data_IF_618170875258
#
_entry.id   IF_618170875258
#
_cell.length_a   1.000
_cell.length_b   1.000
_cell.length_c   1.000
_cell.angle_alpha   90.00
_cell.angle_beta   90.00
_cell.angle_gamma   90.00
#
_symmetry.space_group_name_H-M   'P 1'
#
loop_
_entity.id
_entity.type
_entity.pdbx_description
1 polymer ?
#
# COMPACT_ATOMS: atom_id res chain seq x y z
N UNK A 1 -39.53 -4.47 54.10
CA UNK A 1 -38.97 -4.39 53.12
C UNK A 1 -39.46 -3.28 52.61
N UNK A 2 -39.05 -2.31 52.52
CA UNK A 2 -39.47 -1.09 52.19
C UNK A 2 -39.52 -0.63 50.41
N UNK A 3 -40.52 -0.64 50.04
CA UNK A 3 -40.95 -0.73 48.02
C UNK A 3 -40.19 0.98 47.78
N UNK A 4 -38.89 0.71 47.63
CA UNK A 4 -38.54 1.70 46.86
C UNK A 4 -39.74 2.30 45.65
N UNK A 5 -39.71 3.21 45.58
CA UNK A 5 -40.96 3.79 44.81
C UNK A 5 -40.27 4.19 43.61
N UNK A 6 -40.39 3.01 42.38
CA UNK A 6 -40.42 3.58 41.56
C UNK A 6 -39.70 4.57 40.72
N UNK A 7 -41.14 5.54 40.93
CA UNK A 7 -41.13 6.76 40.57
C UNK A 7 -39.63 7.88 40.94
N UNK A 8 -38.70 7.56 41.99
CA UNK A 8 -37.59 8.45 42.23
C UNK A 8 -36.20 8.09 41.54
N UNK A 9 -36.47 6.37 41.39
CA UNK A 9 -34.98 6.56 40.73
C UNK A 9 -35.48 6.99 38.90
N UNK A 10 -36.84 7.23 38.44
CA UNK A 10 -36.62 7.48 36.95
C UNK A 10 -36.38 8.78 37.05
N UNK A 11 -36.36 10.03 38.61
CA UNK A 11 -36.32 11.56 38.12
C UNK A 11 -34.50 11.55 38.60
N UNK A 12 -34.06 10.85 39.52
CA UNK A 12 -32.58 11.03 39.35
C UNK A 12 -31.84 10.72 38.08
N UNK A 13 -32.57 9.29 37.35
CA UNK A 13 -31.86 9.01 36.36
C UNK A 13 -32.03 10.31 35.05
N UNK A 14 -33.33 10.76 35.10
CA UNK A 14 -33.34 11.95 34.05
C UNK A 14 -32.41 13.47 34.83
N UNK A 15 -32.45 13.79 35.86
CA UNK A 15 -31.41 14.81 36.70
C UNK A 15 -30.27 14.42 35.67
N UNK A 16 -29.64 13.19 35.98
CA UNK A 16 -27.87 12.61 35.62
C UNK A 16 -27.84 13.18 34.50
N UNK A 17 -28.88 12.36 33.60
CA UNK A 17 -28.69 12.95 31.80
C UNK A 17 -28.81 14.57 31.71
N UNK A 18 -29.75 14.95 32.27
CA UNK A 18 -29.72 16.37 32.26
C UNK A 18 -28.09 17.01 32.09
N UNK A 19 -27.37 17.33 33.78
CA UNK A 19 -26.71 17.34 33.64
C UNK A 19 -25.18 16.87 32.80
N UNK A 20 -25.48 15.81 31.98
CA UNK A 20 -24.30 15.00 31.44
C UNK A 20 -24.42 16.19 30.33
N UNK A 21 -25.94 16.25 29.79
CA UNK A 21 -26.35 16.66 28.60
C UNK A 21 -26.07 18.45 28.45
N UNK A 22 -25.73 19.16 29.71
CA UNK A 22 -25.07 20.18 30.16
C UNK A 22 -24.16 20.43 30.19
N UNK A 23 -23.21 19.66 30.60
CA UNK A 23 -21.45 19.40 30.39
C UNK A 23 -21.18 19.22 28.92
N UNK A 24 -21.86 18.58 28.76
CA UNK A 24 -21.27 18.52 27.07
C UNK A 24 -21.43 19.52 26.09
N UNK A 25 -22.74 20.11 26.66
CA UNK A 25 -22.91 21.40 26.20
C UNK A 25 -21.89 22.43 26.44
N UNK A 26 -21.53 22.55 27.46
CA UNK A 26 -20.60 23.00 28.12
C UNK A 26 -18.88 23.19 27.31
N UNK A 27 -18.91 22.15 27.66
CA UNK A 27 -17.36 21.54 26.92
C UNK A 27 -17.25 21.86 25.70
N UNK A 28 -18.28 21.76 24.76
CA UNK A 28 -18.77 22.14 23.89
C UNK A 28 -18.55 23.62 23.11
N UNK A 29 -19.33 24.52 24.18
CA UNK A 29 -19.04 25.86 23.88
C UNK A 29 -17.59 26.20 24.74
N UNK A 30 -17.10 26.04 25.21
CA UNK A 30 -15.69 26.17 25.50
C UNK A 30 -14.18 25.57 24.72
N UNK A 31 -14.75 24.45 23.74
CA UNK A 31 -13.75 24.07 22.94
C UNK A 31 -12.96 25.04 22.26
N UNK A 32 -12.14 24.95 22.42
CA UNK A 32 -10.68 26.00 21.48
C UNK A 32 -11.10 25.77 20.22
N UNK A 33 -10.98 26.91 19.00
CA UNK A 33 -10.83 26.95 17.62
C UNK A 33 -9.90 25.86 17.29
N UNK A 34 -10.36 25.03 16.76
CA UNK A 34 -9.83 24.42 15.82
C UNK A 34 -9.82 24.42 14.31
N UNK A 35 -8.37 24.39 14.38
CA UNK A 35 -7.78 25.01 12.24
C UNK A 35 -7.59 23.83 11.60
N UNK A 36 -8.30 24.01 10.55
CA UNK A 36 -7.37 23.03 9.41
C UNK A 36 -6.77 23.74 8.25
N UNK A 37 -6.08 22.88 7.50
CA UNK A 37 -5.75 23.44 5.89
C UNK A 37 -7.20 22.91 4.84
N UNK A 38 -7.76 23.72 4.65
CA UNK A 38 -8.94 23.94 3.96
C UNK A 38 -8.29 23.55 2.33
N UNK A 39 -6.90 24.16 2.12
CA UNK A 39 -6.18 23.51 0.59
C UNK A 39 -4.16 23.39 0.98
N UNK A 40 -4.19 22.58 0.64
CA UNK A 40 -2.54 22.49 0.69
C UNK A 40 -2.57 22.60 -0.87
N UNK A 41 -1.65 23.63 -1.34
CA UNK A 41 -0.77 24.07 -2.31
C UNK A 41 0.66 24.25 -2.46
N UNK A 42 1.24 23.03 -3.71
CA UNK A 42 2.26 23.21 -3.46
C UNK A 42 2.70 23.60 -5.26
N UNK A 43 3.84 25.17 -5.02
CA UNK A 43 4.22 25.43 -6.14
C UNK A 43 5.91 25.44 -6.45
N UNK A 44 5.74 24.79 -7.51
CA UNK A 44 6.96 24.14 -8.16
C UNK A 44 7.84 24.29 -9.44
N UNK A 45 8.95 24.87 -9.63
CA UNK A 45 9.58 25.12 -10.39
C UNK A 45 9.20 24.16 -11.67
N UNK A 46 9.74 24.40 -12.74
CA UNK A 46 10.60 23.29 -13.82
C UNK A 46 11.60 22.18 -13.35
N UNK A 47 11.02 21.18 -12.90
CA UNK A 47 12.30 19.68 -12.81
C UNK A 47 12.06 19.91 -11.57
N UNK A 48 11.85 20.59 -10.32
CA UNK A 48 11.33 20.23 -9.13
C UNK A 48 10.83 19.38 -8.12
N UNK A 49 10.96 18.91 -7.31
CA UNK A 49 10.56 18.09 -6.75
C UNK A 49 10.20 18.43 -5.19
N UNK A 50 9.25 18.12 -4.60
CA UNK A 50 8.83 18.09 -2.98
C UNK A 50 8.36 16.90 -2.43
N UNK A 51 8.90 16.78 -1.12
CA UNK A 51 8.58 16.00 -0.44
C UNK A 51 7.17 15.94 0.41
N UNK A 52 5.87 15.45 0.34
CA UNK A 52 5.45 15.75 1.38
C UNK A 52 4.40 14.16 2.29
N UNK A 53 4.64 14.20 3.62
CA UNK A 53 3.80 13.53 4.15
C UNK A 53 3.15 14.22 5.17
N UNK A 54 2.81 13.39 6.43
CA UNK A 54 2.26 13.51 7.33
C UNK A 54 2.35 14.98 8.01
N UNK A 55 2.80 15.68 8.07
CA UNK A 55 2.96 16.97 8.08
C UNK A 55 2.34 18.27 7.16
N UNK A 56 3.01 17.80 6.05
CA UNK A 56 2.61 19.09 4.84
C UNK A 56 0.97 18.96 4.45
N UNK A 57 0.48 18.10 4.81
CA UNK A 57 -0.39 17.30 3.92
C UNK A 57 -1.53 17.28 5.29
N UNK A 58 -1.34 17.93 6.42
CA UNK A 58 -1.81 17.41 7.52
C UNK A 58 -2.75 16.48 7.17
N UNK A 59 -1.93 15.12 6.74
CA UNK A 59 -3.07 13.63 6.79
C UNK A 59 -2.02 12.76 8.16
N UNK A 60 -2.95 12.84 8.98
CA UNK A 60 -2.80 12.08 10.44
C UNK A 60 -2.11 10.72 10.25
N UNK A 61 -2.66 10.20 9.44
CA UNK A 61 -2.26 8.96 9.16
C UNK A 61 -1.28 8.58 7.79
N UNK A 62 -0.82 9.52 7.63
CA UNK A 62 0.06 9.42 6.41
C UNK A 62 1.72 9.13 7.30
N UNK A 63 2.56 8.64 6.31
CA UNK A 63 4.00 8.71 6.51
C UNK A 63 4.86 9.97 6.94
N UNK A 64 5.46 10.26 7.42
CA UNK A 64 6.19 11.67 7.86
C UNK A 64 7.17 12.07 6.22
N UNK A 65 7.34 11.16 5.45
CA UNK A 65 7.55 11.21 4.22
C UNK A 65 6.94 10.41 3.50
N UNK A 66 5.67 10.53 2.54
CA UNK A 66 4.95 9.45 2.26
C UNK A 66 4.93 9.45 0.91
N UNK A 67 4.38 11.06 0.22
CA UNK A 67 5.38 11.24 -1.56
C UNK A 67 6.04 12.15 -1.77
N UNK A 68 6.41 11.89 -3.09
CA UNK A 68 7.58 12.86 -3.50
C UNK A 68 6.30 13.15 -4.75
N UNK A 69 6.26 14.46 -4.80
CA UNK A 69 5.25 15.47 -6.07
C UNK A 69 6.13 16.11 -7.16
N UNK A 70 6.46 16.14 -8.05
CA UNK A 70 7.63 16.56 -8.93
C UNK A 70 7.09 16.88 -10.39
N UNK A 71 7.51 18.00 -10.57
CA UNK A 71 7.18 18.89 -12.10
C UNK A 71 8.16 18.63 -13.11
N UNK A 72 7.77 18.35 -14.54
CA UNK A 72 8.56 17.84 -15.61
C UNK A 72 8.92 19.16 -15.90
N UNK A 73 10.06 19.24 -16.79
CA UNK A 73 10.78 20.18 -17.83
C UNK A 73 9.10 20.69 -18.77
N UNK A 74 8.07 19.70 -18.74
CA UNK A 74 7.05 19.85 -19.49
C UNK A 74 6.02 20.65 -18.61
N UNK A 75 6.40 20.41 -17.56
CA UNK A 75 5.43 20.83 -16.81
C UNK A 75 4.06 20.23 -16.10
N UNK A 76 4.29 18.73 -16.67
CA UNK A 76 3.71 18.31 -15.91
C UNK A 76 3.91 17.73 -14.37
N UNK A 77 2.31 17.63 -13.85
CA UNK A 77 2.82 16.93 -12.10
C UNK A 77 2.95 15.49 -12.32
N UNK A 78 4.06 15.33 -11.63
CA UNK A 78 3.92 13.48 -11.01
C UNK A 78 4.21 13.10 -9.82
N UNK A 79 3.99 11.83 -9.63
CA UNK A 79 3.50 11.72 -8.05
C UNK A 79 4.46 10.46 -7.89
N UNK A 80 5.21 10.06 -6.93
CA UNK A 80 5.93 9.00 -6.32
C UNK A 80 5.63 8.74 -5.25
N UNK A 81 5.01 7.33 -4.87
CA UNK A 81 4.93 6.95 -3.45
C UNK A 81 6.37 6.19 -2.91
N UNK A 82 6.34 7.28 -1.72
CA UNK A 82 8.07 6.76 -0.84
C UNK A 82 7.38 6.12 0.30
N UNK A 83 6.19 6.03 1.05
CA UNK A 83 5.94 4.96 2.17
C UNK A 83 5.89 3.27 2.02
N UNK A 84 6.87 2.81 2.67
CA UNK A 84 7.47 1.45 2.74
C UNK A 84 5.70 0.57 2.84
N UNK A 85 5.53 1.30 3.72
CA UNK A 85 4.33 0.54 3.82
C UNK A 85 2.43 0.57 3.79
N UNK A 86 2.28 2.23 3.05
CA UNK A 86 1.38 2.85 2.27
C UNK A 86 1.38 3.10 1.51
N UNK A 87 -0.10 2.54 0.51
CA UNK A 87 -0.17 2.75 -0.54
C UNK A 87 -1.11 4.20 -0.82
N UNK A 88 -0.93 4.30 -2.01
CA UNK A 88 -1.61 5.66 -2.42
C UNK A 88 -2.92 5.89 -3.63
N UNK A 89 -3.62 5.56 -3.02
CA UNK A 89 -4.82 5.83 -4.27
C UNK A 89 -4.78 6.70 -5.44
N UNK A 90 -4.85 6.66 -6.36
CA UNK A 90 -5.16 7.55 -7.47
C UNK A 90 -6.73 7.57 -8.07
N UNK A 91 -7.77 8.28 -8.34
CA UNK A 91 -8.76 8.26 -8.59
C UNK A 91 -8.58 9.35 -9.93
N UNK A 92 -9.20 8.49 -11.12
CA UNK A 92 -8.83 9.26 -12.71
C UNK A 92 -10.83 8.65 -13.09
N UNK A 93 -11.38 9.29 -14.59
CA UNK A 93 -12.56 8.76 -15.20
C UNK A 93 -12.65 7.86 -15.08
N UNK A 94 -11.23 6.93 -15.30
CA UNK A 94 -11.63 5.39 -15.29
C UNK A 94 -11.78 4.44 -14.25
N UNK A 95 -12.00 5.36 -13.10
CA UNK A 95 -11.63 4.46 -11.42
C UNK A 95 -10.88 4.84 -10.54
N UNK A 96 -10.60 4.09 -9.81
CA UNK A 96 -9.59 4.19 -8.60
C UNK A 96 -8.19 3.27 -9.17
N UNK A 97 -7.01 3.17 -8.87
CA UNK A 97 -5.99 2.89 -8.72
C UNK A 97 -5.09 3.10 -7.94
N UNK A 98 -4.67 2.14 -7.75
CA UNK A 98 -3.54 1.86 -6.59
C UNK A 98 -2.30 1.93 -7.18
N UNK A 99 -1.68 2.78 -6.99
CA UNK A 99 0.16 2.91 -6.90
C UNK A 99 0.66 1.67 -6.13
N UNK A 100 2.29 1.09 -6.70
CA UNK A 100 2.59 0.12 -6.79
C UNK A 100 1.52 -1.24 -7.24
N UNK A 101 0.89 -1.30 -7.95
CA UNK A 101 0.25 -2.35 -9.28
C UNK A 101 0.24 -1.20 -10.56
N UNK A 102 0.31 -2.37 -11.40
CA UNK A 102 0.30 -2.50 -12.38
C UNK A 102 -0.25 -3.65 -13.35
N UNK A 103 -1.09 -3.20 -14.40
CA UNK A 103 -1.50 -4.64 -15.57
C UNK A 103 -0.21 -5.58 -16.40
N UNK A 104 -0.34 -6.66 -15.52
CA UNK A 104 0.49 -7.43 -16.68
C UNK A 104 0.06 -7.26 -17.89
N UNK A 105 1.15 -7.30 -19.24
CA UNK A 105 0.96 -6.76 -20.14
C UNK A 105 1.83 -8.37 -20.88
N UNK A 106 1.42 -9.23 -22.07
CA UNK A 106 2.47 -10.10 -23.01
C UNK A 106 3.91 -9.91 -23.63
N UNK A 107 4.57 -10.79 -23.53
CA UNK A 107 6.08 -10.44 -23.65
C UNK A 107 6.81 -9.21 -22.55
N UNK A 108 6.38 -8.83 -21.81
CA UNK A 108 6.57 -8.36 -20.22
C UNK A 108 7.08 -9.27 -19.60
N UNK A 109 8.47 -9.04 -18.90
CA UNK A 109 9.10 -9.59 -17.58
C UNK A 109 8.24 -9.39 -16.06
N UNK A 110 8.71 -9.83 -15.25
CA UNK A 110 8.68 -9.73 -13.63
C UNK A 110 9.06 -10.27 -13.00
N UNK A 111 9.99 -9.63 -11.61
CA UNK A 111 10.85 -10.55 -10.64
C UNK A 111 10.29 -10.14 -9.63
N UNK A 112 10.16 -11.05 -8.50
CA UNK A 112 9.64 -10.81 -7.11
C UNK A 112 11.01 -11.73 -6.55
N UNK A 113 11.31 -10.67 -5.64
CA UNK A 113 12.74 -11.02 -5.05
C UNK A 113 13.72 -11.64 -6.27
N UNK A 114 14.36 -12.98 -6.48
CA UNK A 114 15.49 -13.68 -7.03
C UNK A 114 14.46 -14.17 -8.39
N UNK A 115 13.11 -14.44 -7.95
CA UNK A 115 12.56 -14.98 -9.45
C UNK A 115 11.86 -14.18 -10.23
N UNK A 116 12.12 -14.28 -11.20
CA UNK A 116 11.96 -13.98 -12.87
C UNK A 116 10.79 -15.01 -13.43
N UNK A 117 9.74 -13.88 -13.77
CA UNK A 117 8.47 -14.44 -14.86
C UNK A 117 8.69 -13.43 -15.67
N UNK A 118 8.06 -14.13 -17.18
CA UNK A 118 8.00 -14.22 -18.37
C UNK A 118 6.33 -14.11 -18.46
N UNK A 119 5.58 -13.48 -18.76
CA UNK A 119 4.37 -13.03 -19.18
C UNK A 119 4.14 -13.49 -20.59
N UNK A 120 3.73 -14.31 -20.86
CA UNK A 120 3.23 -15.06 -22.13
C UNK A 120 2.39 -14.90 -22.82
N UNK A 121 0.73 -14.76 -21.81
CA UNK A 121 -0.50 -13.71 -22.34
C UNK A 121 -0.69 -13.11 -21.42
N UNK A 122 -1.64 -12.15 -21.50
CA UNK A 122 -2.74 -11.41 -20.27
C UNK A 122 -3.72 -10.92 -21.04
N UNK A 123 -5.02 -11.19 -21.05
CA UNK A 123 -6.56 -10.39 -20.94
C UNK A 123 -6.84 -10.13 -20.01
N UNK A 124 -7.98 -9.79 -20.00
CA UNK A 124 -8.96 -9.18 -19.14
C UNK A 124 -9.44 -10.63 -18.17
N UNK A 125 -9.56 -11.86 -18.46
CA UNK A 125 -10.05 -12.85 -17.90
C UNK A 125 -8.82 -13.43 -17.11
N UNK A 126 -7.30 -13.73 -17.74
CA UNK A 126 -6.81 -14.25 -16.92
C UNK A 126 -5.05 -13.78 -17.47
N UNK A 127 -3.97 -14.63 -17.00
CA UNK A 127 -2.41 -14.17 -17.37
C UNK A 127 -1.75 -15.67 -17.30
N UNK A 128 -0.99 -16.22 -18.30
CA UNK A 128 -0.07 -16.85 -18.10
C UNK A 128 1.33 -16.40 -18.39
N UNK A 129 1.92 -16.84 -17.57
CA UNK A 129 3.20 -16.94 -17.28
C UNK A 129 4.36 -17.98 -17.07
N UNK A 130 5.74 -17.55 -17.43
CA UNK A 130 6.43 -19.01 -17.46
C UNK A 130 7.85 -18.50 -16.17
N UNK A 131 8.05 -19.34 -15.94
CA UNK A 131 9.37 -19.51 -14.67
C UNK A 131 9.98 -20.88 -15.15
N UNK A 132 11.32 -20.39 -16.32
CA UNK A 132 11.53 -22.18 -16.64
C UNK A 132 11.12 -22.48 -17.40
N UNK A 133 11.65 -23.99 -17.15
CA UNK A 133 10.53 -24.93 -17.43
C UNK A 133 8.76 -25.38 -18.10
N UNK A 134 8.49 -24.12 -15.93
CA UNK A 134 7.08 -24.40 -15.55
C UNK A 134 6.00 -23.25 -16.24
N UNK A 135 5.21 -23.60 -16.49
CA UNK A 135 4.09 -22.83 -17.44
C UNK A 135 2.91 -22.64 -16.27
N UNK A 136 2.47 -21.32 -15.86
CA UNK A 136 1.61 -21.03 -15.01
C UNK A 136 0.42 -20.54 -15.95
N UNK A 137 -0.80 -20.56 -15.65
CA UNK A 137 -2.48 -20.09 -15.79
C UNK A 137 -2.96 -19.38 -14.44
N UNK A 138 -3.32 -18.34 -14.99
CA UNK A 138 -4.18 -17.65 -13.63
C UNK A 138 -5.46 -17.05 -14.15
N UNK A 139 -6.18 -17.15 -13.63
CA UNK A 139 -7.97 -16.33 -14.21
C UNK A 139 -8.93 -15.53 -13.28
N UNK A 140 -8.08 -15.65 -12.29
CA UNK A 140 -8.40 -14.53 -11.43
C UNK A 140 -9.11 -15.16 -10.07
N UNK A 141 -9.06 -16.42 -10.45
CA UNK A 141 -10.05 -17.63 -9.37
C UNK A 141 -8.88 -18.73 -9.25
N UNK A 142 -8.24 -19.23 -9.98
CA UNK A 142 -7.57 -20.99 -10.08
C UNK A 142 -6.42 -20.56 -10.67
N UNK A 143 -5.17 -21.19 -10.41
CA UNK A 143 -3.95 -21.03 -10.27
C UNK A 143 -3.60 -22.82 -10.82
N UNK A 144 -3.41 -22.93 -12.41
CA UNK A 144 -2.94 -23.73 -12.69
C UNK A 144 -1.40 -24.12 -13.50
N UNK A 145 -1.05 -25.07 -13.37
CA UNK A 145 0.39 -25.39 -13.69
C UNK A 145 0.53 -26.78 -14.60
N UNK A 146 1.08 -26.01 -15.55
CA UNK A 146 1.49 -27.10 -16.78
C UNK A 146 -0.01 -27.95 -16.82
N UNK A 147 -1.20 -26.76 -17.38
CA UNK A 147 -2.92 -27.11 -17.38
C UNK A 147 -3.53 -27.40 -16.05
N UNK A 148 -2.87 -28.23 -14.94
CA UNK A 148 -3.72 -28.81 -14.04
C UNK A 148 -3.71 -27.92 -12.86
N UNK A 149 -5.34 -27.76 -12.43
CA UNK A 149 -5.54 -26.65 -11.05
C UNK A 149 -4.64 -27.51 -10.05
N UNK A 150 -4.09 -26.04 -9.50
CA UNK A 150 -3.20 -26.24 -8.44
C UNK A 150 -4.24 -27.07 -6.90
N UNK A 151 -3.38 -28.25 -6.38
CA UNK A 151 -4.44 -28.82 -4.96
C UNK A 151 -4.30 -27.68 -3.99
N UNK A 152 -5.46 -27.97 -3.15
CA UNK A 152 -5.49 -27.01 -2.63
C UNK A 152 -4.61 -27.11 -1.15
N UNK A 153 -4.03 -25.54 -0.17
CA UNK A 153 -2.85 -26.14 0.50
C UNK A 153 -3.52 -27.48 1.90
N UNK A 154 -2.60 -27.42 2.32
CA UNK A 154 -2.59 -28.54 3.58
C UNK A 154 -3.26 -28.12 4.80
N UNK A 155 -3.02 -26.24 4.90
CA UNK A 155 -4.00 -25.94 6.26
C UNK A 155 -5.02 -25.15 5.81
N UNK A 156 -5.85 -25.31 4.40
CA UNK A 156 -6.44 -24.49 3.85
C UNK A 156 -7.76 -25.37 4.89
N UNK A 157 -8.82 -24.43 5.62
CA UNK A 157 -10.06 -24.78 6.51
C UNK A 157 -11.06 -25.53 4.66
N UNK A 158 -11.71 -26.18 5.16
CA UNK A 158 -12.66 -26.82 4.49
C UNK A 158 -14.19 -26.04 3.55
N UNK A 159 -14.11 -24.88 4.32
CA UNK A 159 -14.83 -24.22 3.10
C UNK A 159 -13.81 -23.20 2.38
N UNK A 160 -12.42 -23.17 2.29
CA UNK A 160 -11.88 -22.33 1.49
C UNK A 160 -11.24 -23.79 0.59
N UNK A 161 -11.51 -25.25 1.26
CA UNK A 161 -11.42 -26.49 0.03
C UNK A 161 -12.61 -26.28 -0.78
N UNK A 162 -13.87 -26.08 -0.47
CA UNK A 162 -14.92 -26.57 -1.26
C UNK A 162 -15.30 -25.18 -1.98
N UNK A 163 -14.37 -24.01 -1.85
CA UNK A 163 -14.52 -22.88 -3.17
C UNK A 163 -13.43 -22.98 -4.00
N UNK A 164 -12.19 -23.97 -3.66
CA UNK A 164 -11.51 -24.21 -4.84
C UNK A 164 -12.14 -24.91 -5.58
N UNK A 165 -12.85 -25.79 -5.02
CA UNK A 165 -13.24 -27.18 -6.13
C UNK A 165 -14.65 -26.76 -6.74
N UNK A 166 -15.52 -25.60 -6.38
CA UNK A 166 -16.67 -24.63 -6.98
C UNK A 166 -15.84 -24.01 -8.03
N UNK A 167 -14.88 -23.11 -7.44
CA UNK A 167 -13.92 -22.44 -8.94
C UNK A 167 -13.41 -23.16 -9.72
N UNK A 168 -13.33 -24.68 -10.09
CA UNK A 168 -12.90 -25.51 -10.59
C UNK A 168 -13.41 -25.69 -11.48
N UNK A 169 -14.94 -26.16 -11.19
CA UNK A 169 -16.08 -26.35 -11.82
C UNK A 169 -16.50 -25.56 -12.58
N UNK A 170 -16.92 -24.12 -12.17
CA UNK A 170 -17.74 -23.25 -12.48
C UNK A 170 -17.19 -22.35 -13.60
N UNK A 171 -17.88 -22.37 -14.27
CA UNK A 171 -18.01 -20.78 -15.39
C UNK A 171 -17.06 -19.74 -14.77
N UNK A 172 -16.84 -19.27 -15.47
CA UNK A 172 -15.45 -17.36 -15.07
C UNK A 172 -16.64 -16.82 -14.03
N UNK A 173 -17.81 -16.34 -14.70
CA UNK A 173 -18.76 -15.32 -14.07
C UNK A 173 -19.39 -15.97 -12.78
N UNK A 174 -18.98 -17.16 -12.53
CA UNK A 174 -19.87 -18.11 -11.31
C UNK A 174 -18.91 -18.20 -10.25
N UNK A 175 -17.34 -17.94 -10.91
CA UNK A 175 -15.96 -18.09 -10.04
C UNK A 175 -16.11 -16.86 -8.68
N UNK A 176 -15.56 -16.93 -7.95
CA UNK A 176 -15.22 -16.25 -6.83
C UNK A 176 -14.04 -15.89 -6.68
N UNK A 177 -13.50 -14.52 -6.95
CA UNK A 177 -12.23 -13.80 -7.20
C UNK A 177 -11.54 -14.17 -5.99
N UNK A 178 -10.16 -14.43 -6.42
CA UNK A 178 -9.14 -14.89 -5.17
C UNK A 178 -7.70 -14.45 -5.56
N UNK A 179 -7.29 -13.45 -4.88
CA UNK A 179 -5.41 -13.40 -5.39
C UNK A 179 -4.58 -14.80 -5.45
N UNK A 180 -3.89 -14.67 -6.36
CA UNK A 180 -2.80 -15.27 -6.48
C UNK A 180 -1.42 -14.38 -5.57
N UNK A 181 -0.78 -15.32 -4.86
CA UNK A 181 -0.21 -14.12 -3.66
C UNK A 181 1.06 -15.95 -3.91
N UNK A 182 2.56 -14.54 -4.28
CA UNK A 182 3.69 -14.53 -4.42
C UNK A 182 4.34 -14.82 -3.24
N UNK A 183 5.04 -15.67 -2.71
CA UNK A 183 6.10 -16.18 -2.02
C UNK A 183 5.83 -17.43 -0.64
N UNK A 184 6.60 -17.23 0.33
CA UNK A 184 7.11 -18.41 1.09
C UNK A 184 7.44 -19.91 0.05
N UNK A 185 7.07 -21.11 1.04
CA UNK A 185 7.87 -22.15 0.40
C UNK A 185 7.00 -23.41 -0.42
N UNK A 186 5.65 -22.91 -0.37
CA UNK A 186 5.16 -24.18 -1.25
C UNK A 186 4.09 -23.88 -2.14
N UNK A 187 3.97 -24.24 -3.32
CA UNK A 187 3.05 -23.86 -4.28
C UNK A 187 1.70 -24.85 -3.66
N UNK A 188 0.72 -23.99 -3.48
CA UNK A 188 -1.05 -24.36 -3.29
C UNK A 188 -1.71 -23.39 -3.53
N UNK A 189 -2.79 -24.15 -3.69
CA UNK A 189 -4.11 -23.00 -4.25
C UNK A 189 -3.93 -21.95 -5.34
N UNK A 190 -4.24 -20.94 -4.76
CA UNK A 190 -3.80 -19.45 -5.29
C UNK A 190 -2.02 -19.10 -4.54
N UNK A 191 -1.00 -20.50 -4.29
CA UNK A 191 -0.59 -19.41 -3.75
C UNK A 191 0.77 -19.86 -4.29
N UNK A 192 1.76 -19.42 -4.67
CA UNK A 192 3.32 -19.27 -5.60
C UNK A 192 4.46 -19.58 -4.89
N UNK A 193 4.60 -20.76 -4.43
CA UNK A 193 5.90 -20.39 -3.33
C UNK A 193 7.52 -20.11 -4.41
N UNK A 194 8.06 -19.10 -3.54
CA UNK A 194 9.12 -18.47 -3.96
C UNK A 194 10.23 -18.74 -2.73
N UNK A 195 11.32 -19.31 -2.71
CA UNK A 195 12.10 -19.62 -1.84
C UNK A 195 13.08 -18.43 -2.04
N UNK A 196 12.76 -17.81 -0.18
CA UNK A 196 13.25 -17.03 0.71
C UNK A 196 12.68 -15.78 0.37
N UNK A 197 11.36 -15.92 -0.16
CA UNK A 197 10.72 -14.76 -0.05
C UNK A 197 9.55 -14.62 0.73
N UNK A 198 9.49 -13.91 1.65
CA UNK A 198 8.01 -13.68 2.89
C UNK A 198 6.39 -13.83 1.65
N UNK A 199 5.39 -14.71 2.74
CA UNK A 199 4.42 -14.83 1.94
C UNK A 199 3.55 -13.83 1.43
N UNK A 200 3.13 -13.23 0.43
CA UNK A 200 2.52 -11.97 0.10
C UNK A 200 2.92 -10.57 0.06
N UNK A 201 4.42 -11.19 -0.42
CA UNK A 201 5.57 -10.34 -1.80
C UNK A 201 5.28 -9.74 -2.56
N UNK A 202 4.70 -10.18 -3.40
CA UNK A 202 3.46 -9.87 -4.53
C UNK A 202 2.25 -10.37 -4.50
N UNK A 203 1.29 -9.43 -4.93
CA UNK A 203 -0.29 -10.73 -5.32
C UNK A 203 -0.64 -10.13 -6.53
N UNK A 204 -1.01 -10.97 -7.48
CA UNK A 204 -2.00 -10.56 -8.30
C UNK A 204 -3.40 -11.07 -8.54
N UNK A 205 -4.57 -9.70 -8.99
CA UNK A 205 -5.64 -10.20 -8.33
C UNK A 205 -6.57 -9.42 -9.05
N UNK A 206 -8.10 -9.24 -9.06
CA UNK A 206 -8.61 -8.61 -9.95
C UNK A 206 -9.22 -7.49 -9.44
N UNK A 207 -8.83 -6.23 -9.77
CA UNK A 207 -9.24 -4.94 -9.73
C UNK A 207 -10.16 -4.29 -10.87
N UNK A 208 -11.34 -3.51 -10.25
CA UNK A 208 -11.68 -2.81 -11.49
C UNK A 208 -11.98 -3.87 -12.86
N UNK A 209 -12.51 -5.22 -12.87
CA UNK A 209 -12.45 -6.08 -13.75
C UNK A 209 -11.33 -6.76 -14.34
N UNK A 210 -10.26 -6.16 -14.06
CA UNK A 210 -8.99 -6.41 -14.79
C UNK A 210 -7.79 -7.15 -14.20
N UNK A 211 -6.99 -7.75 -13.79
CA UNK A 211 -5.48 -8.67 -13.68
C UNK A 211 -5.15 -7.81 -13.24
N UNK A 212 -4.34 -7.20 -11.93
CA UNK A 212 -3.56 -6.41 -11.50
C UNK A 212 -2.42 -6.92 -10.22
N UNK A 213 -1.21 -6.73 -10.99
CA UNK A 213 0.28 -7.23 -10.42
C UNK A 213 0.41 -5.98 -9.35
N UNK A 214 0.55 -6.44 -8.10
CA UNK A 214 1.11 -5.22 -6.65
C UNK A 214 1.68 -5.78 -5.83
N UNK A 215 2.63 -4.90 -5.45
CA UNK A 215 3.55 -5.47 -4.43
C UNK A 215 2.92 -5.35 -3.15
N UNK A 216 2.85 -6.71 -2.58
CA UNK A 216 2.28 -7.26 -1.46
C UNK A 216 2.36 -6.48 -0.22
N UNK A 217 2.37 -6.99 1.20
CA UNK A 217 2.10 -6.72 2.44
C UNK A 217 3.69 -6.15 2.65
N UNK A 218 4.26 -4.85 3.52
CA UNK A 218 5.16 -4.38 4.12
C UNK A 218 5.81 -4.93 5.39
N UNK A 219 4.94 -5.55 5.65
CA UNK A 219 5.14 -6.43 7.15
C UNK A 219 6.05 -7.47 7.20
N UNK A 220 6.75 -8.03 5.96
CA UNK A 220 7.00 -8.89 5.61
C UNK A 220 8.79 -8.74 5.01
N UNK A 221 9.90 -8.97 4.98
CA UNK A 221 10.95 -8.70 4.33
C UNK A 221 10.68 -8.39 2.72
N UNK A 222 10.89 -7.04 2.33
CA UNK A 222 10.41 -6.89 1.40
C UNK A 222 11.12 -7.17 0.28
N UNK A 223 10.55 -8.00 -0.10
CA UNK A 223 11.03 -8.65 -1.85
C UNK A 223 10.12 -7.32 -2.81
N UNK A 224 11.53 -6.81 -3.58
CA UNK A 224 11.51 -5.92 -4.39
C UNK A 224 10.06 -6.74 -5.52
N UNK A 225 9.39 -6.17 -5.90
CA UNK A 225 8.97 -6.34 -7.45
C UNK A 225 9.18 -5.37 -8.54
N UNK A 226 9.79 -6.15 -9.29
CA UNK A 226 10.48 -5.23 -10.79
C UNK A 226 10.04 -5.42 -11.44
N UNK A 227 9.46 -4.60 -12.67
CA UNK A 227 9.47 -5.04 -13.59
C UNK A 227 10.06 -4.42 -14.94
N UNK A 228 10.41 -5.49 -15.54
CA UNK A 228 11.20 -5.49 -16.69
C UNK A 228 11.11 -4.59 -17.86
N UNK A 229 11.00 -3.32 -18.25
CA UNK A 229 10.62 -2.52 -19.67
C UNK A 229 11.52 -1.92 -19.97
N UNK A 230 12.00 -2.59 -21.76
CA UNK A 230 13.14 -1.95 -22.25
C UNK A 230 14.35 -2.63 -21.92
N UNK A 231 14.71 -3.60 -21.04
CA UNK A 231 15.70 -4.16 -20.39
C UNK A 231 16.13 -3.31 -19.44
N UNK A 232 15.16 -2.38 -18.55
CA UNK A 232 15.79 -1.59 -17.67
C UNK A 232 14.54 -2.55 -16.18
N UNK A 233 14.97 -2.75 -14.99
CA UNK A 233 14.45 -3.39 -13.81
C UNK A 233 13.77 -1.68 -13.00
N UNK A 234 12.29 -1.79 -13.07
CA UNK A 234 11.53 -0.61 -12.71
C UNK A 234 10.55 -0.83 -11.54
N UNK A 235 10.91 -0.63 -10.00
CA UNK A 235 10.82 -1.04 -9.04
C UNK A 235 9.30 -0.57 -9.06
N UNK A 236 7.89 -1.46 -9.19
CA UNK A 236 6.44 -1.01 -8.87
C UNK A 236 6.37 -0.07 -8.27
N UNK A 237 6.60 -0.28 -6.60
CA UNK A 237 6.67 0.53 -5.53
C UNK A 237 6.78 1.82 -5.84
N UNK A 238 8.29 2.46 -6.60
CA UNK A 238 8.66 3.21 -6.47
C UNK A 238 8.70 4.51 -7.93
N UNK A 239 7.20 3.32 -8.81
CA UNK A 239 7.17 3.87 -10.00
C UNK A 239 6.44 5.08 -9.88
N UNK A 240 7.26 6.13 -10.62
CA UNK A 240 6.21 7.35 -10.53
C UNK A 240 5.09 7.45 -11.65
N UNK A 241 4.00 8.24 -11.29
CA UNK A 241 2.42 8.51 -11.65
C UNK A 241 2.22 9.31 -12.06
N UNK A 242 2.04 9.78 -13.49
CA UNK A 242 1.66 11.39 -13.75
C UNK A 242 0.56 11.08 -13.24
N UNK A 243 -0.01 12.96 -12.77
CA UNK A 243 -0.92 13.50 -12.41
C UNK A 243 -2.53 13.86 -13.29
N UNK A 244 -1.82 13.87 -14.63
CA UNK A 244 -2.68 14.19 -15.59
C UNK A 244 -4.01 13.35 -15.57
N UNK A 245 -5.17 13.75 -15.95
CA UNK A 245 -6.53 13.30 -15.69
C UNK A 245 -7.12 12.77 -14.41
N UNK A 246 -6.04 12.97 -12.98
CA UNK A 246 -6.25 12.22 -12.38
C UNK A 246 -6.94 13.60 -11.22
N UNK A 247 -8.58 13.38 -10.90
CA UNK A 247 -9.41 14.06 -10.15
C UNK A 247 -8.60 14.10 -8.37
N UNK A 248 -8.20 12.96 -7.83
CA UNK A 248 -8.47 12.76 -6.46
C UNK A 248 -7.27 11.87 -6.11
N UNK A 249 -6.64 12.04 -5.01
CA UNK A 249 -5.71 10.84 -4.35
C UNK A 249 -5.88 10.59 -3.19
N UNK A 250 -5.82 9.78 -2.34
CA UNK A 250 -5.30 9.05 -0.94
C UNK A 250 -4.93 8.57 -0.94
N UNK A 251 -3.81 9.84 0.05
CA UNK A 251 -2.86 9.64 1.17
C UNK A 251 -3.22 9.03 2.26
N UNK A 252 -2.63 8.60 3.30
CA UNK A 252 -2.53 7.64 4.70
C UNK A 252 -4.01 8.50 5.16
N UNK A 253 -5.45 7.60 4.41
CA UNK A 253 -6.45 7.97 4.30
C UNK A 253 -7.11 9.16 4.33
N UNK A 254 -6.78 10.10 3.91
CA UNK A 254 -6.80 11.35 3.42
C UNK A 254 -7.20 11.44 2.37
N UNK A 255 -8.52 12.05 1.79
CA UNK A 255 -8.52 12.00 0.19
C UNK A 255 -8.09 13.46 0.15
N UNK A 256 -7.56 13.91 -0.85
CA UNK A 256 -7.40 15.27 -1.40
C UNK A 256 -8.45 15.20 -2.66
N UNK A 257 -8.95 16.56 -3.39
CA UNK A 257 -9.18 16.52 -4.61
C UNK A 257 -8.03 17.33 -5.47
N UNK A 258 -7.55 17.29 -6.15
CA UNK A 258 -6.43 17.37 -7.09
C UNK A 258 -6.82 19.22 -7.98
N UNK A 259 -6.80 20.38 -8.11
CA UNK A 259 -6.76 21.12 -8.59
C UNK A 259 -5.93 21.61 -9.14
N UNK A 260 -5.36 20.99 -10.69
CA UNK A 260 -3.89 21.29 -11.17
C UNK A 260 -3.99 23.05 -12.04
N UNK A 261 -3.15 23.39 -11.35
CA UNK A 261 -3.06 25.15 -12.25
C UNK A 261 -1.30 24.83 -12.89
N UNK A 262 -1.01 26.16 -13.65
CA UNK A 262 0.23 26.34 -14.21
C UNK A 262 0.86 26.70 -13.04
N UNK A 263 2.23 26.20 -12.96
CA UNK A 263 3.01 26.13 -11.16
C UNK A 263 2.48 26.02 -10.35
N UNK A 264 0.98 25.68 -10.22
CA UNK A 264 0.72 25.20 -8.86
C UNK A 264 -0.26 23.92 -8.11
N UNK A 265 0.00 23.10 -7.75
CA UNK A 265 -1.03 21.62 -7.54
C UNK A 265 -1.81 22.00 -6.28
N UNK A 266 -3.27 22.57 -6.43
CA UNK A 266 -3.59 22.32 -5.27
C UNK A 266 -4.69 21.40 -4.80
N UNK A 267 -4.11 20.91 -3.57
CA UNK A 267 -5.21 19.62 -2.74
C UNK A 267 -5.66 19.97 -1.87
N UNK A 268 -7.30 19.79 -2.24
CA UNK A 268 -8.10 20.01 -1.13
C UNK A 268 -9.05 19.20 -0.57
N UNK A 269 -8.85 18.52 0.48
CA UNK A 269 -8.79 17.64 1.85
C UNK A 269 -10.17 17.63 2.08
N UNK A 270 -10.53 16.35 1.99
CA UNK A 270 -12.10 15.92 2.38
C UNK A 270 -12.17 15.85 3.73
N UNK A 271 -11.49 14.47 4.19
CA UNK A 271 -12.39 13.94 5.49
C UNK A 271 -10.76 13.78 6.09
N UNK A 272 -10.68 13.00 7.48
CA UNK A 272 -9.46 13.19 8.60
C UNK A 272 -8.26 13.87 8.18
N UNK A 273 -7.88 14.58 8.79
CA UNK A 273 -7.51 16.08 8.26
C UNK A 273 -7.14 16.17 9.59
N UNK A 274 -5.68 16.65 10.16
CA UNK A 274 -5.26 17.46 11.45
C UNK A 274 -5.93 18.25 11.73
N UNK A 275 -5.79 18.25 13.01
CA UNK A 275 -6.55 19.60 13.47
C UNK A 275 -5.35 21.07 14.23
N UNK A 276 -5.52 21.85 14.48
CA UNK A 276 -4.55 22.24 14.79
C UNK A 276 -5.33 23.94 15.88
N UNK A 277 -4.69 23.85 17.31
CA UNK A 277 -4.96 25.07 18.03
C UNK A 277 -4.80 26.86 17.44
N UNK A 278 -3.77 26.97 16.37
CA UNK A 278 -3.82 27.99 15.88
C UNK A 278 -3.01 27.71 14.54
N UNK A 279 -3.31 29.00 13.12
CA UNK A 279 -3.38 28.81 12.19
C UNK A 279 -1.31 29.21 11.75
N UNK A 280 -0.57 28.28 12.38
CA UNK A 280 0.90 28.86 12.11
C UNK A 280 1.09 26.96 12.39
N UNK A 281 1.80 26.85 11.19
CA UNK A 281 2.89 25.41 11.10
C UNK A 281 3.86 25.75 9.99
N UNK A 282 4.78 25.65 10.64
CA UNK A 282 6.30 25.69 9.60
C UNK A 282 5.34 24.37 8.52
N UNK A 283 6.45 25.02 7.34
CA UNK A 283 5.89 24.25 6.26
C UNK A 283 7.28 24.86 5.32
N UNK A 284 7.97 23.47 4.10
CA UNK A 284 8.79 24.53 3.41
C UNK A 284 8.44 25.21 2.16
N UNK A 285 9.08 26.05 1.63
CA UNK A 285 8.84 27.38 0.97
C UNK A 285 7.88 27.10 -0.02
N UNK A 286 7.82 25.40 -0.73
CA UNK A 286 7.24 25.59 -1.63
C UNK A 286 5.21 24.55 -1.30
N UNK A 287 5.18 25.05 -0.25
CA UNK A 287 3.93 24.09 0.45
C UNK A 287 3.24 25.30 1.28
N UNK A 288 2.13 25.79 0.84
CA UNK A 288 1.65 26.62 1.58
C UNK A 288 0.08 26.48 2.51
N UNK A 289 -0.57 26.26 3.17
CA UNK A 289 -1.53 26.21 3.25
C UNK A 289 -3.28 27.53 3.50
N UNK A 290 -4.19 27.08 3.00
CA UNK A 290 -5.19 28.17 3.84
C UNK A 290 -6.03 27.41 4.61
N UNK A 291 -5.87 28.21 5.76
CA UNK A 291 -6.54 27.82 6.91
C UNK A 291 -7.90 27.66 6.89
N UNK A 292 -8.96 27.02 7.45
CA UNK A 292 -9.83 27.43 7.77
C UNK A 292 -10.27 27.10 9.39
N UNK A 293 -11.15 27.96 9.86
CA UNK A 293 -11.36 27.63 11.19
C UNK A 293 -12.43 26.17 11.35
N UNK A 294 -12.66 25.34 11.77
CA UNK A 294 -13.57 24.44 12.68
C UNK A 294 -14.96 25.60 12.92
N UNK A 295 -15.71 25.62 12.32
CA UNK A 295 -17.29 25.98 13.40
C UNK A 295 -17.71 24.89 13.93
N UNK A 296 -17.84 24.79 15.24
CA UNK A 296 -18.59 23.41 15.73
C UNK A 296 -20.01 23.31 15.22
N UNK A 297 -20.32 24.88 15.28
CA UNK A 297 -22.25 25.13 15.01
C UNK A 297 -22.08 25.98 13.99
N UNK A 298 -23.14 25.35 12.50
CA UNK A 298 -23.71 26.25 11.65
C UNK A 298 -25.18 26.33 12.41
N UNK A 299 -25.34 27.15 13.28
CA UNK A 299 -26.83 28.00 13.35
C UNK A 299 -27.46 28.07 12.19
N UNK A 300 -29.11 27.57 12.38
CA UNK A 300 -29.91 28.21 11.18
C UNK A 300 -29.86 29.63 10.85
N UNK A 301 -29.17 30.15 9.87
CA UNK A 301 -28.84 31.95 10.17
C UNK A 301 -27.76 32.52 10.00
N UNK A 302 -26.62 31.62 10.18
CA UNK A 302 -25.32 32.28 9.20
C UNK A 302 -25.32 31.80 7.91
N UNK A 303 -26.19 33.41 6.94
CA UNK A 303 -25.96 33.19 6.07
C UNK A 303 -24.17 33.10 5.80
N UNK A 304 -23.73 32.67 4.93
CA UNK A 304 -22.20 32.54 4.61
C UNK A 304 -22.09 33.77 3.90
N UNK A 305 -21.05 34.35 4.66
CA UNK A 305 -20.74 35.60 4.19
C UNK A 305 -20.06 35.30 2.93
N UNK A 306 -20.31 35.19 1.83
CA UNK A 306 -19.31 34.92 0.24
C UNK A 306 -19.06 36.44 0.69
N UNK A 307 -17.59 36.69 0.31
CA UNK A 307 -16.57 37.45 1.01
C UNK A 307 -16.85 38.72 0.52
N UNK A 308 -16.81 39.91 0.85
CA UNK A 308 -16.58 41.25 1.13
C UNK A 308 -14.96 41.44 0.42
N UNK A 309 -14.53 41.67 -0.60
CA UNK A 309 -13.49 42.15 -0.90
C UNK A 309 -12.55 42.95 -0.02
N UNK A 310 -11.83 42.63 0.70
CA UNK A 310 -10.76 43.87 1.94
C UNK A 310 -9.98 44.53 0.53
N UNK A 311 -10.33 45.51 -0.24
CA UNK A 311 -9.42 46.75 -0.50
C UNK A 311 -9.27 47.26 0.43
N UNK A 312 -7.63 46.63 0.62
CA UNK A 312 -6.77 47.87 1.34
C UNK A 312 -6.44 48.87 0.53
N UNK A 313 -6.99 50.02 0.49
CA UNK A 313 -6.60 51.02 0.00
C UNK A 313 -5.21 51.40 1.00
N UNK A 314 -3.86 51.20 0.10
CA UNK A 314 -2.88 51.97 0.39
C UNK A 314 -3.04 53.00 0.58
N UNK A 315 -3.65 53.84 1.65
CA UNK A 315 -3.35 55.12 1.81
C UNK A 315 -2.68 55.44 2.96
N UNK A 316 -0.98 56.50 3.01
CA UNK A 316 -0.33 57.10 3.75
C UNK A 316 -0.65 56.73 5.29
N UNK A 317 0.61 56.04 5.74
CA UNK A 317 1.42 55.79 6.70
C UNK A 317 2.64 56.05 6.65
N UNK A 318 3.22 57.47 5.45
CA UNK A 318 4.32 57.76 5.85
C UNK A 318 4.80 58.49 6.86
N UNK A 319 5.27 58.11 8.01
CA UNK A 319 5.88 58.81 9.57
C UNK A 319 5.90 58.03 10.49
N UNK A 320 6.67 57.40 11.25
CA UNK A 320 6.98 57.05 12.48
C UNK A 320 7.58 55.58 12.33
N UNK A 321 8.64 55.52 11.77
CA UNK A 321 9.51 54.14 12.07
C UNK A 321 10.63 54.63 11.73
N UNK A 322 10.99 55.89 12.22
CA UNK A 322 12.87 56.26 12.36
C UNK A 322 12.85 56.62 14.07
N UNK A 323 12.90 55.88 15.19
CA UNK A 323 13.50 56.18 16.70
C UNK A 323 13.56 54.67 17.22
N UNK A 324 14.12 53.15 16.23
CA UNK A 324 14.09 52.33 17.53
C UNK A 324 15.14 51.97 17.25
N UNK A 325 16.31 52.18 15.66
CA UNK A 325 17.67 51.14 15.50
C UNK A 325 19.11 52.94 16.07
N UNK A 326 18.61 53.22 17.38
CA UNK A 326 19.81 54.02 17.89
C UNK A 326 20.37 53.59 18.92
N UNK A 327 20.29 53.02 20.05
CA UNK A 327 20.77 52.12 20.55
C UNK A 327 21.63 50.86 20.82
N UNK A 328 22.49 50.77 19.98
CA UNK A 328 23.40 49.46 19.80
C UNK A 328 24.47 50.29 18.99
N UNK A 329 24.90 51.59 19.03
CA UNK A 329 26.12 51.56 18.45
C UNK A 329 26.72 52.54 19.20
N UNK A 330 27.66 52.03 20.72
CA UNK A 330 27.88 52.80 21.82
C UNK A 330 28.62 51.93 22.56
N UNK A 331 29.93 51.29 22.52
CA UNK A 331 30.50 50.93 23.02
C UNK A 331 31.95 50.29 22.49
N UNK A 332 33.24 50.49 22.82
CA UNK A 332 34.37 50.76 22.20
C UNK A 332 34.95 50.98 21.34
N UNK A 333 35.66 52.05 21.28
CA UNK A 333 36.63 53.00 20.95
C UNK A 333 37.67 53.00 21.98
N UNK A 334 38.63 52.71 22.04
CA UNK A 334 39.88 53.10 22.66
C UNK A 334 40.99 51.99 22.77
N UNK A 335 41.69 51.59 22.49
CA UNK A 335 43.35 51.65 22.37
C UNK A 335 44.46 51.87 21.19
N UNK A 336 44.42 52.58 20.33
CA UNK A 336 46.00 52.75 19.87
C UNK A 336 46.97 52.09 18.82
N UNK A 337 46.67 52.87 17.90
CA UNK A 337 47.86 52.99 16.87
C UNK A 337 48.97 52.56 16.64
N UNK A 338 50.07 52.33 15.42
CA UNK A 338 51.17 52.06 14.90
C UNK A 338 51.14 51.40 13.74
N UNK A 339 50.95 51.87 12.73
CA UNK A 339 51.96 53.07 11.77
C UNK A 339 52.78 51.58 11.02
N UNK A 340 52.76 51.80 9.48
CA UNK A 340 54.07 51.18 8.81
C UNK A 340 53.08 50.56 7.71
N UNK A 341 53.03 50.74 6.25
CA UNK A 341 53.68 51.96 5.28
C UNK A 341 54.78 50.66 4.59
N UNK A 342 54.62 50.47 3.62
CA UNK A 342 55.62 49.95 2.61
C UNK A 342 54.29 49.14 1.10
N UNK A 343 54.24 50.14 0.43
CA UNK A 343 54.51 50.26 -1.19
C UNK A 343 54.78 49.27 -2.00
N UNK A 344 53.95 48.97 -3.14
CA UNK A 344 55.23 48.39 -4.74
C UNK A 344 55.52 47.67 -5.14
N UNK A 345 55.39 46.85 -6.37
CA UNK A 345 55.19 47.12 -7.56
C UNK A 345 55.57 45.66 -8.49
N UNK A 346 55.11 45.16 -9.74
CA UNK A 346 55.31 45.07 -10.26
C UNK A 346 55.46 43.33 -10.31
N UNK A 347 55.48 41.99 -11.39
CA UNK A 347 55.77 42.24 -13.02
C UNK A 347 54.92 40.82 -13.42
N UNK A 348 54.28 40.86 -15.04
CA UNK A 348 54.14 39.97 -15.33
C UNK A 348 55.10 38.77 -15.47
N UNK A 349 54.45 37.56 -15.74
CA UNK A 349 55.56 36.46 -16.21
C UNK A 349 54.82 35.49 -16.91
N UNK A 350 55.07 34.85 -17.71
CA UNK A 350 54.56 34.06 -18.65
C UNK A 350 54.71 32.74 -18.29
N UNK A 351 54.02 31.36 -18.87
CA UNK A 351 54.32 30.14 -19.31
C UNK A 351 53.72 28.93 -18.85
N UNK A 352 52.79 28.30 -19.10
CA UNK A 352 53.49 26.93 -19.44
C UNK A 352 53.78 25.59 -18.45
N UNK A 353 52.60 24.68 -17.86
CA UNK A 353 52.55 23.56 -17.90
C UNK A 353 51.76 22.82 -17.44
N UNK A 354 50.74 22.04 -18.00
CA UNK A 354 50.12 20.98 -18.05
C UNK A 354 50.79 19.79 -17.70
N UNK A 355 50.47 18.43 -16.96
CA UNK A 355 49.09 17.97 -16.61
C UNK A 355 48.77 17.26 -15.29
N UNK A 356 47.16 17.17 -14.81
CA UNK A 356 47.30 16.39 -13.54
C UNK A 356 46.04 16.31 -12.77
N UNK A 357 45.38 15.57 -13.49
CA UNK A 357 43.63 15.12 -12.94
C UNK A 357 43.85 15.08 -11.42
N UNK A 358 43.08 15.01 -10.27
CA UNK A 358 42.98 14.89 -8.84
C UNK A 358 41.64 14.37 -8.47
N UNK A 359 41.45 13.38 -8.96
CA UNK A 359 40.08 13.01 -8.93
C UNK A 359 40.06 12.42 -7.15
N UNK A 360 39.47 13.47 -6.03
CA UNK A 360 39.34 12.86 -5.09
C UNK A 360 38.34 11.74 -4.31
N UNK A 361 38.97 10.35 -4.31
CA UNK A 361 38.32 9.17 -3.97
C UNK A 361 38.62 9.27 -2.34
N UNK A 362 37.24 9.30 -1.90
CA UNK A 362 37.08 9.24 0.04
C UNK A 362 37.41 7.99 0.30
N UNK A 363 38.51 7.42 0.90
CA UNK A 363 38.72 6.48 1.49
C UNK A 363 38.50 6.26 2.98
N UNK A 364 37.70 5.49 3.77
CA UNK A 364 37.51 5.42 4.70
C UNK A 364 37.75 3.75 5.69
N UNK A 365 38.51 3.49 6.11
CA UNK A 365 38.95 2.04 6.11
C UNK A 365 38.17 0.87 7.23
N UNK A 366 38.08 -0.36 7.12
CA UNK A 366 37.41 -1.38 7.89
C UNK A 366 37.65 -2.89 7.43
N UNK A 367 39.24 -3.30 7.59
CA UNK A 367 39.66 -4.50 7.71
C UNK A 367 39.18 -5.24 8.66
N UNK A 368 38.39 -6.29 8.03
CA UNK A 368 39.57 -8.19 8.61
C UNK A 368 38.88 -9.00 8.67
N UNK A 369 40.00 -10.10 7.80
CA UNK A 369 40.09 -11.45 7.67
C UNK A 369 39.15 -12.37 7.11
N UNK A 370 38.87 -12.75 5.68
CA UNK A 370 39.72 -13.83 5.14
C UNK A 370 40.30 -15.16 6.35
N UNK A 371 39.09 -16.03 5.45
CA UNK A 371 40.05 -17.93 5.24
C UNK A 371 39.59 -18.19 4.34
N UNK A 372 40.48 -18.41 3.02
CA UNK A 372 40.27 -19.29 1.91
C UNK A 372 41.21 -20.86 2.56
N UNK A 373 40.11 -21.71 2.08
CA UNK A 373 40.67 -22.78 1.60
C UNK A 373 39.82 -23.72 1.18
N UNK A 374 40.06 -23.96 -0.13
CA UNK A 374 39.02 -25.00 -1.47
C UNK A 374 38.91 -26.77 -1.27
N UNK A 375 38.05 -27.06 -2.15
CA UNK A 375 38.58 -28.26 -2.91
C UNK A 375 38.19 -29.42 -2.34
N UNK A 376 37.30 -30.45 -2.92
CA UNK A 376 37.36 -31.87 -3.57
C UNK A 376 36.54 -32.51 -3.92
N UNK A 377 35.88 -33.18 -4.99
CA UNK A 377 34.90 -33.41 -5.46
C UNK A 377 34.83 -35.36 -5.04
N UNK A 378 33.68 -36.08 -4.93
CA UNK A 378 33.12 -37.04 -5.05
C UNK A 378 34.11 -38.60 -3.94
N UNK A 379 33.35 -39.91 -4.13
CA UNK A 379 32.11 -40.25 -4.51
C UNK A 379 31.85 -41.29 -3.62
N UNK A 380 30.36 -41.49 -3.78
CA UNK A 380 29.67 -43.21 -3.47
C UNK A 380 30.07 -44.23 -2.13
N UNK A 381 29.92 -44.49 -1.24
CA UNK A 381 29.49 -45.71 -0.93
C UNK A 381 28.16 -45.77 -0.41
N UNK A 382 27.52 -46.84 -0.79
CA UNK A 382 26.49 -47.71 0.27
C UNK A 382 26.23 -48.48 1.92
N UNK A 383 25.84 -47.96 2.40
CA UNK A 383 25.84 -48.31 3.74
C UNK A 383 24.35 -48.80 4.36
N UNK A 384 24.01 -49.82 5.49
CA UNK A 384 23.17 -50.84 5.74
C UNK A 384 22.90 -49.84 7.21
N UNK A 385 21.59 -50.16 7.07
CA UNK A 385 20.50 -50.25 8.45
C UNK A 385 21.62 -50.26 10.58
N UNK A 386 20.87 -49.01 10.90
CA UNK A 386 20.07 -49.78 12.34
C UNK A 386 19.82 -48.53 13.16
N UNK A 387 18.60 -48.90 13.42
CA UNK A 387 18.48 -48.24 14.15
C UNK A 387 18.41 -48.67 15.93
N UNK A 388 18.72 -47.38 16.66
CA UNK A 388 17.77 -47.97 18.35
C UNK A 388 17.15 -46.63 18.26
N UNK A 389 15.88 -47.06 19.57
CA UNK A 389 15.77 -46.61 20.79
C UNK A 389 15.29 -44.93 20.70
N UNK A 390 13.82 -45.36 20.75
CA UNK A 390 12.60 -44.01 21.81
C UNK A 390 13.50 -43.60 23.03
N UNK A 391 14.36 -42.38 23.02
CA UNK A 391 14.08 -41.94 24.60
C UNK A 391 13.31 -40.65 25.04
N UNK A 392 12.32 -41.37 25.98
CA UNK A 392 11.15 -39.99 26.41
C UNK A 392 12.72 -39.38 27.38
N UNK A 393 12.55 -37.90 26.98
CA UNK A 393 12.73 -36.83 28.10
C UNK A 393 11.81 -35.94 28.52
N UNK A 394 11.36 -36.23 29.68
CA UNK A 394 10.72 -35.22 30.42
C UNK A 394 11.40 -34.15 30.76
N UNK A 395 11.65 -32.83 30.47
CA UNK A 395 11.76 -31.53 31.21
C UNK A 395 10.80 -30.77 30.97
N UNK A 396 10.80 -30.72 33.17
CA UNK A 396 10.24 -29.57 33.81
C UNK A 396 10.82 -28.28 33.04
N UNK A 397 9.92 -26.94 33.58
CA UNK A 397 10.78 -25.76 34.28
C UNK A 397 11.40 -24.94 33.20
N UNK A 398 11.13 -23.73 32.70
CA UNK A 398 11.53 -22.62 32.68
C UNK A 398 10.26 -21.67 32.04
N UNK A 399 10.23 -20.87 33.61
CA UNK A 399 8.88 -19.70 33.65
C UNK A 399 9.81 -18.67 32.93
N UNK A 400 9.14 -17.75 31.57
CA UNK A 400 9.46 -16.79 30.62
C UNK A 400 8.09 -15.64 30.39
N UNK A 401 7.77 -14.54 31.31
CA UNK A 401 6.95 -13.53 31.28
C UNK A 401 6.52 -13.57 29.65
N UNK A 402 5.42 -13.35 29.17
CA UNK A 402 4.68 -12.86 28.46
C UNK A 402 4.69 -11.60 27.59
N UNK A 403 3.80 -10.92 26.88
CA UNK A 403 3.14 -9.64 26.78
C UNK A 403 1.31 -9.93 25.83
N UNK A 404 0.79 -9.13 26.39
CA UNK A 404 -0.96 -9.48 26.38
C UNK A 404 -1.36 -9.85 25.03
N UNK A 405 -2.33 -10.65 25.33
CA UNK A 405 -3.07 -10.32 24.45
C UNK A 405 -4.26 -9.66 24.61
N UNK A 406 -4.77 -8.66 23.99
CA UNK A 406 -5.82 -7.73 24.23
C UNK A 406 -6.86 -8.60 23.26
N UNK A 407 -7.59 -9.42 23.37
CA UNK A 407 -8.75 -10.05 22.25
C UNK A 407 -10.11 -8.96 22.94
N UNK A 408 -10.41 -8.07 22.08
CA UNK A 408 -10.95 -7.61 21.29
C UNK A 408 -12.16 -8.00 20.56
N UNK A 409 -13.33 -8.88 22.25
CA UNK A 409 -14.74 -9.51 21.95
C UNK A 409 -15.33 -8.67 21.32
N UNK A 410 -15.92 -8.05 20.06
CA UNK A 410 -17.34 -8.06 19.71
C UNK A 410 -18.57 -8.69 19.72
N UNK A 411 -18.79 -8.39 20.86
CA UNK A 411 -20.60 -9.14 21.05
C UNK A 411 -21.30 -7.94 20.29
N UNK A 412 -22.05 -8.52 18.80
CA UNK A 412 -23.07 -7.80 18.62
C UNK A 412 -24.13 -8.16 19.60
N UNK A 413 -24.63 -6.72 20.16
CA UNK A 413 -25.85 -6.79 20.79
C UNK A 413 -27.02 -7.29 19.74
N UNK A 414 -27.85 -7.98 19.31
CA UNK A 414 -28.91 -8.13 18.78
C UNK A 414 -30.08 -7.71 19.81
N UNK A 415 -30.84 -7.09 19.70
CA UNK A 415 -31.98 -6.61 21.20
C UNK A 415 -32.70 -7.95 21.36
N UNK A 416 -32.91 -8.35 22.63
CA UNK A 416 -33.73 -9.67 23.23
C UNK A 416 -34.76 -9.23 23.24
N UNK A 417 -36.15 -9.95 22.51
CA UNK A 417 -37.51 -10.12 22.70
C UNK A 417 -37.40 -10.83 24.28
N UNK A 418 -37.79 -9.42 25.17
CA UNK A 418 -38.67 -10.55 26.40
C UNK A 418 -40.48 -11.43 26.03
N UNK A 419 -39.69 -12.34 25.94
CA UNK A 419 -41.20 -13.54 26.30
C UNK A 419 -40.91 -13.89 27.89
N UNK A 420 -42.15 -13.99 28.85
CA UNK A 420 -42.78 -14.34 29.54
C UNK A 420 -41.82 -15.75 30.04
N UNK A 421 -42.20 -15.94 31.09
CA UNK A 421 -42.31 -16.69 32.51
C UNK A 421 -43.22 -17.93 32.58
N UNK A 422 -42.87 -19.41 31.83
CA UNK A 422 -43.92 -20.60 31.75
C UNK A 422 -43.48 -21.80 30.80
N UNK A 423 -42.59 -22.25 30.89
CA UNK A 423 -42.26 -23.58 30.59
C UNK A 423 -41.17 -24.42 30.94
N UNK A 424 -40.54 -24.93 32.25
CA UNK A 424 -39.68 -25.60 32.60
C UNK A 424 -40.19 -26.51 33.57
N UNK A 425 -40.56 -27.44 32.53
CA UNK A 425 -41.26 -29.30 33.42
C UNK A 425 -41.53 -29.54 31.56
N UNK A 426 -40.49 -30.12 31.07
CA UNK A 426 -40.82 -31.84 30.53
C UNK A 426 -39.32 -31.55 29.10
N UNK A 427 -38.22 -31.98 29.84
CA UNK A 427 -37.19 -32.72 28.55
C UNK A 427 -36.99 -34.15 29.34
N UNK A 428 -37.20 -35.04 29.74
CA UNK A 428 -36.85 -36.53 29.74
C UNK A 428 -37.57 -37.34 28.91
N UNK A 429 -36.61 -38.71 28.14
CA UNK A 429 -36.80 -39.06 27.35
C UNK A 429 -37.53 -38.53 25.76
N UNK A 430 -36.48 -39.02 25.15
CA UNK A 430 -36.51 -40.01 23.64
C UNK A 430 -35.78 -40.37 23.28
N UNK A 431 -35.11 -41.63 23.14
CA UNK A 431 -34.02 -42.52 22.89
C UNK A 431 -34.67 -42.65 21.65
N UNK A 432 -34.09 -43.00 20.44
CA UNK A 432 -34.26 -43.58 19.44
C UNK A 432 -33.11 -43.35 18.55
N UNK A 433 -32.16 -44.39 17.76
CA UNK A 433 -32.24 -45.38 16.63
C UNK A 433 -32.05 -44.73 15.46
N UNK A 434 -30.78 -44.51 14.50
CA UNK A 434 -30.48 -44.46 13.53
C UNK A 434 -29.14 -45.43 12.86
N UNK A 435 -29.69 -46.93 12.69
CA UNK A 435 -29.05 -48.02 12.01
C UNK A 435 -28.37 -47.70 11.02
N UNK A 436 -27.40 -48.51 10.10
CA UNK A 436 -26.77 -47.69 8.82
C UNK A 436 -27.30 -49.05 7.52
N UNK A 437 -27.36 -48.16 6.54
CA UNK A 437 -27.64 -48.54 5.85
C UNK A 437 -26.61 -49.03 4.46
N UNK A 438 -25.78 -50.44 4.43
CA UNK A 438 -24.78 -51.11 3.21
C UNK A 438 -26.63 -51.38 2.20
N UNK A 439 -26.12 -50.94 1.15
CA UNK A 439 -26.32 -51.77 0.09
C UNK A 439 -25.20 -52.02 -1.26
N UNK A 440 -24.74 -53.06 -1.72
CA UNK A 440 -23.90 -53.64 -2.89
C UNK A 440 -25.23 -53.63 -3.97
N UNK A 441 -24.67 -52.98 -4.78
CA UNK A 441 -24.96 -53.68 -6.28
C UNK A 441 -24.14 -54.36 -7.35
N UNK A 442 -23.90 -55.14 -8.19
CA UNK A 442 -22.78 -55.59 -8.51
C UNK A 442 -22.90 -55.53 -10.08
N UNK A 443 -21.40 -55.53 -10.91
CA UNK A 443 -21.51 -56.21 -12.05
C UNK A 443 -22.26 -55.98 -13.34
N UNK A 444 -21.85 -55.75 -14.56
CA UNK A 444 -22.07 -56.02 -15.89
C UNK A 444 -22.41 -55.82 -16.93
N UNK A 445 -21.75 -54.91 -18.12
CA UNK A 445 -21.74 -55.44 -19.34
C UNK A 445 -20.61 -55.15 -20.08
N UNK A 446 -20.09 -55.99 -21.09
CA UNK A 446 -19.03 -55.84 -22.14
C UNK A 446 -20.21 -55.57 -23.63
N UNK A 447 -19.79 -54.61 -24.59
CA UNK A 447 -19.81 -55.35 -25.99
C UNK A 447 -18.56 -54.08 -26.71
N UNK A 448 -17.55 -54.21 -27.24
CA UNK A 448 -17.40 -54.70 -28.54
C UNK A 448 -18.12 -54.41 -30.05
N UNK A 449 -16.81 -53.84 -30.64
CA UNK A 449 -16.99 -53.46 -32.31
C UNK A 449 -17.71 -52.85 -32.95
N UNK A 450 -17.55 -52.00 -33.37
CA UNK A 450 -16.20 -51.97 -34.67
C UNK A 450 -16.63 -50.93 -35.56
N UNK A 451 -15.57 -49.88 -36.05
CA UNK A 451 -14.84 -50.43 -36.94
C UNK A 451 -15.16 -49.77 -38.46
N UNK A 452 -14.88 -49.42 -39.60
CA UNK A 452 -14.95 -48.59 -41.13
C UNK A 452 -15.58 -47.29 -40.79
N UNK A 453 -15.08 -46.37 -41.83
CA UNK A 453 -13.93 -45.99 -42.93
C UNK A 453 -14.32 -45.26 -44.07
N UNK A 454 -13.61 -44.12 -44.37
CA UNK A 454 -13.48 -43.46 -45.72
C UNK A 454 -14.23 -41.97 -45.02
N UNK A 455 -13.31 -41.22 -45.52
CA UNK A 455 -12.69 -40.67 -47.44
C UNK A 455 -12.29 -39.04 -47.48
N UNK A 456 -11.29 -38.60 -48.19
CA UNK A 456 -11.45 -37.12 -47.92
C UNK A 456 -10.50 -37.09 -48.86
N UNK A 457 -9.92 -37.64 -49.97
CA UNK A 457 -8.89 -36.75 -50.64
C UNK A 457 -9.34 -35.86 -51.48
N UNK A 458 -8.95 -34.29 -51.30
CA UNK A 458 -8.53 -32.94 -51.98
C UNK A 458 -7.55 -32.61 -52.50
N UNK A 459 -7.58 -33.34 -54.10
CA UNK A 459 -6.42 -32.88 -54.41
C UNK A 459 -6.77 -31.00 -55.06
N UNK A 460 -6.01 -30.31 -55.23
CA UNK A 460 -6.35 -28.85 -55.97
C UNK A 460 -5.03 -28.00 -55.96
N UNK A 461 -4.86 -28.02 -57.46
CA UNK A 461 -3.96 -27.29 -58.21
C UNK A 461 -3.40 -25.29 -57.62
N UNK A 462 -2.31 -25.13 -57.42
CA UNK A 462 -1.23 -24.83 -59.26
C UNK A 462 -1.96 -23.41 -59.42
N UNK A 463 -0.89 -22.66 -59.35
CA UNK A 463 -1.13 -21.30 -59.14
C UNK A 463 0.40 -20.52 -59.12
N UNK A 464 1.56 -20.76 -60.88
CA UNK A 464 2.27 -19.93 -60.87
C UNK A 464 1.60 -18.99 -61.89
N UNK A 465 2.37 -17.69 -61.25
CA UNK A 465 2.61 -16.76 -62.49
C UNK A 465 2.91 -15.15 -61.75
N UNK A 466 4.18 -14.80 -61.83
CA UNK A 466 4.13 -13.13 -62.11
C UNK A 466 3.84 -12.06 -61.25
N UNK A 467 4.66 -10.76 -61.32
CA UNK A 467 5.78 -10.35 -61.83
C UNK A 467 6.45 -9.39 -60.67
N UNK A 468 7.72 -9.41 -60.29
CA UNK A 468 8.70 -8.03 -61.02
C UNK A 468 8.01 -6.70 -60.72
N UNK A 469 8.53 -5.85 -60.16
CA UNK A 469 8.84 -4.47 -60.25
C UNK A 469 9.01 -3.98 -59.12
N UNK A 470 9.80 -3.24 -58.83
CA UNK A 470 10.76 -2.34 -58.51
C UNK A 470 10.55 -1.77 -57.10
#
# INVERSE_FOLDING_TARGET
MKKLSQPSLFKTCAALLLLFFLMQAWSLWHAPAAWYPAAVTARLALGETVLLGQRELAAPQADRNHIALHRDSGGNWWLRNLSPAKQVLLQTADGERQMGSVAPQAGQQFQVGAARFEVTASDAGGISFRRGAQRWRYDGAVLYRDGQAQAACADARPASRALMLWNRVMPDWLTVARPLVFGGNIHCGNRLGLADITPGAALLARADGQLRLSAGNPDGERASLLLMRDGVAIDVRRQEQSLTNVSAMVVGHTRFLLVPQPGQLTMLPGRRVSLFSAPDSPLPAQVSWQWRAREVWHGPGQKTAVGRPVHRTAGAAAGRQRTARRRLAGARRGAVRRRGAGQRHHRAGDAARRPGAQRRLFDVPGRRRAGVVAAAAGPLAIGRRRRPAVAVGRLAGAAGNGPGRHGIVVAALLPEKRGTAGDRLRRRRLVALVAPVRRHCAAAARHRMGAVAAGGAGAGRAGDASAVGR
#
